data_IF_596303445607
#
_entry.id   IF_596303445607
#
_cell.length_a   1.000
_cell.length_b   1.000
_cell.length_c   1.000
_cell.angle_alpha   90.00
_cell.angle_beta   90.00
_cell.angle_gamma   90.00
#
_symmetry.space_group_name_H-M   'P 1'
#
loop_
_entity.id
_entity.type
_entity.pdbx_description
1 polymer ?
#
# COMPACT_ATOMS: atom_id res chain seq x y z
N UNK A 1 2.11 -10.04 18.21
CA UNK A 1 4.02 -10.63 18.47
C UNK A 1 4.76 -9.24 18.30
N UNK A 2 5.56 -8.70 18.85
CA UNK A 2 6.32 -7.71 18.27
C UNK A 2 7.44 -8.29 17.30
N UNK A 3 7.21 -8.38 15.95
CA UNK A 3 7.74 -8.56 14.67
C UNK A 3 8.65 -7.92 14.59
N UNK A 4 10.00 -8.70 15.12
CA UNK A 4 11.37 -8.15 14.64
C UNK A 4 12.03 -8.35 13.43
N UNK A 5 12.50 -7.31 13.09
CA UNK A 5 12.80 -6.56 10.93
C UNK A 5 13.99 -8.39 10.95
N UNK A 6 13.81 -9.35 11.30
CA UNK A 6 14.81 -10.38 11.00
C UNK A 6 14.21 -10.81 9.46
N UNK A 7 13.39 -11.36 9.20
CA UNK A 7 13.20 -12.03 8.24
C UNK A 7 12.81 -11.43 7.14
N UNK A 8 12.76 -9.73 6.97
CA UNK A 8 13.19 -8.57 6.15
C UNK A 8 14.94 -8.92 6.18
N UNK A 9 15.52 -8.94 7.37
CA UNK A 9 16.59 -8.58 7.09
C UNK A 9 17.28 -9.62 5.99
N UNK A 10 17.45 -11.46 7.16
CA UNK A 10 17.41 -12.34 6.16
C UNK A 10 17.13 -12.09 4.44
N UNK A 11 15.93 -11.89 4.00
CA UNK A 11 15.08 -11.59 2.56
C UNK A 11 16.62 -10.67 1.87
N UNK A 12 16.58 -9.70 2.75
CA UNK A 12 17.61 -8.52 1.98
C UNK A 12 18.76 -9.22 1.86
N UNK A 13 19.35 -9.84 2.84
CA UNK A 13 20.59 -10.18 2.74
C UNK A 13 20.34 -11.29 1.53
N UNK A 14 20.19 -12.50 1.44
CA UNK A 14 20.15 -12.84 0.14
C UNK A 14 19.31 -12.47 -1.13
N UNK A 15 19.08 -11.40 -1.26
CA UNK A 15 18.90 -10.52 -2.43
C UNK A 15 20.10 -10.02 -2.77
N UNK A 16 21.02 -9.21 -1.45
CA UNK A 16 22.21 -8.66 -1.51
C UNK A 16 23.55 -10.25 -2.56
N UNK A 17 23.38 -10.71 -1.75
CA UNK A 17 23.93 -11.73 -2.17
C UNK A 17 24.08 -12.38 -3.56
N UNK A 18 22.61 -12.62 -4.09
CA UNK A 18 22.55 -12.81 -5.51
C UNK A 18 22.59 -11.70 -6.27
N UNK A 19 22.91 -10.17 -6.08
CA UNK A 19 23.01 -9.13 -6.65
C UNK A 19 24.57 -8.91 -7.50
N UNK A 20 24.29 -8.16 -7.99
CA UNK A 20 25.92 -8.14 -9.23
C UNK A 20 26.65 -7.12 -8.53
N UNK A 21 25.87 -6.18 -7.43
CA UNK A 21 26.99 -5.42 -6.63
C UNK A 21 28.13 -6.26 -5.45
N UNK A 22 27.59 -7.42 -5.48
CA UNK A 22 28.11 -8.10 -4.61
C UNK A 22 29.18 -9.47 -5.23
N UNK A 23 28.21 -9.72 -6.42
CA UNK A 23 28.76 -11.02 -7.18
C UNK A 23 29.71 -10.53 -7.86
N UNK A 24 29.82 -9.39 -8.82
CA UNK A 24 30.49 -9.15 -9.70
C UNK A 24 31.25 -7.93 -9.06
N UNK A 25 31.03 -7.05 -8.55
CA UNK A 25 31.82 -5.57 -8.12
C UNK A 25 32.16 -6.05 -6.61
N UNK A 26 32.13 -7.45 -5.95
CA UNK A 26 32.97 -7.57 -4.46
C UNK A 26 32.95 -6.42 -3.36
N UNK A 27 31.57 -5.71 -3.34
CA UNK A 27 31.36 -4.70 -2.96
C UNK A 27 30.81 -5.65 -1.85
N UNK A 28 31.08 -4.38 0.01
CA UNK A 28 30.82 -4.75 0.61
C UNK A 28 29.01 -4.66 1.06
N UNK A 29 28.04 -5.60 1.60
CA UNK A 29 26.81 -5.65 0.78
C UNK A 29 26.27 -4.23 1.31
N UNK A 30 26.63 -3.84 2.64
CA UNK A 30 26.61 -2.23 2.89
C UNK A 30 26.64 -1.28 2.26
N UNK A 31 27.96 -1.44 1.20
CA UNK A 31 28.25 -0.35 0.45
C UNK A 31 27.12 -0.01 -0.73
N UNK A 32 26.89 -1.06 -1.33
CA UNK A 32 25.96 -1.76 -2.44
C UNK A 32 24.66 -0.88 -1.94
N UNK A 33 24.06 -0.90 -0.33
CA UNK A 33 22.72 0.02 0.21
C UNK A 33 23.37 1.81 0.30
N UNK A 34 24.50 1.89 -0.14
CA UNK A 34 24.58 3.88 -0.56
C UNK A 34 24.56 4.51 -1.75
N UNK A 35 24.04 5.49 -1.67
CA UNK A 35 24.17 6.23 -3.27
C UNK A 35 25.72 6.14 -4.00
N UNK A 36 25.81 6.09 -4.80
CA UNK A 36 25.50 5.86 -6.38
C UNK A 36 24.45 4.42 -6.43
N UNK A 37 25.32 3.54 -5.57
CA UNK A 37 24.75 2.06 -5.81
C UNK A 37 23.53 1.27 -5.77
N UNK A 38 22.56 2.46 -5.03
CA UNK A 38 21.60 1.75 -4.73
C UNK A 38 20.97 1.62 -5.95
N UNK A 39 20.78 2.30 -6.88
CA UNK A 39 20.25 2.83 -8.16
C UNK A 39 20.49 1.56 -9.21
N UNK A 40 21.86 1.03 -9.12
CA UNK A 40 21.91 -0.18 -9.97
C UNK A 40 21.27 -1.57 -9.58
N UNK A 41 21.04 -1.29 -8.61
CA UNK A 41 20.23 -2.68 -7.59
C UNK A 41 19.34 -3.36 -8.27
N UNK A 42 18.39 -4.29 -8.24
CA UNK A 42 17.26 -5.01 -8.46
C UNK A 42 16.43 -4.43 -7.94
N UNK A 43 14.94 -3.97 -8.71
CA UNK A 43 14.03 -3.54 -7.83
C UNK A 43 13.44 -4.43 -6.92
N UNK A 44 13.89 -5.72 -6.48
CA UNK A 44 13.17 -6.38 -5.38
C UNK A 44 13.85 -5.60 -4.25
N UNK A 45 15.37 -6.00 -4.29
CA UNK A 45 16.53 -5.58 -3.47
C UNK A 45 15.98 -4.07 -2.97
N UNK A 46 15.66 -3.34 -3.94
CA UNK A 46 15.31 -1.91 -3.46
C UNK A 46 14.45 -1.94 -2.89
N UNK A 47 13.19 -2.14 -3.13
CA UNK A 47 11.54 -2.99 -1.85
C UNK A 47 11.94 -3.27 -0.64
N UNK A 48 13.08 -4.18 -0.79
CA UNK A 48 13.38 -5.00 0.13
C UNK A 48 14.01 -4.06 1.59
N UNK A 49 14.93 -2.88 0.77
CA UNK A 49 15.37 -1.77 1.44
C UNK A 49 14.47 -0.74 1.81
N UNK A 50 13.54 -0.82 1.17
CA UNK A 50 12.63 0.49 1.89
C UNK A 50 11.84 -0.68 2.88
N UNK A 51 11.55 -1.58 2.50
CA UNK A 51 10.48 -2.50 3.71
C UNK A 51 11.18 -2.48 5.23
N UNK A 52 12.77 -2.88 4.68
CA UNK A 52 13.38 -2.61 6.23
C UNK A 52 13.82 -1.37 6.79
N UNK A 53 13.77 -0.94 6.26
CA UNK A 53 13.37 0.98 6.36
C UNK A 53 12.52 1.45 7.28
N UNK A 54 11.15 0.85 6.70
CA UNK A 54 9.84 0.61 7.09
C UNK A 54 9.86 0.16 8.61
N UNK A 55 9.83 -1.20 8.73
CA UNK A 55 9.85 -1.68 9.93
C UNK A 55 10.88 -1.29 11.25
N UNK A 56 12.02 -0.78 10.71
CA UNK A 56 12.64 -0.27 11.67
C UNK A 56 12.31 1.02 12.37
N UNK A 57 11.66 1.38 11.57
CA UNK A 57 11.21 3.19 12.16
C UNK A 57 9.59 2.44 13.18
N UNK A 58 9.04 1.74 12.83
CA UNK A 58 8.05 1.20 13.28
C UNK A 58 8.58 0.10 14.61
N UNK A 59 9.75 0.12 14.74
CA UNK A 59 10.14 -0.54 15.95
C UNK A 59 10.66 0.56 17.03
N UNK A 60 11.28 1.74 16.54
CA UNK A 60 11.30 2.79 17.26
C UNK A 60 10.20 4.17 17.42
N UNK A 61 9.07 3.86 16.73
CA UNK A 61 7.95 4.55 17.23
C UNK A 61 7.09 4.52 18.34
N UNK A 62 7.08 4.60 19.31
CA UNK A 62 6.15 4.40 20.22
C UNK A 62 4.86 3.96 20.42
N UNK A 63 4.08 4.63 18.87
CA UNK A 63 2.71 4.52 18.31
C UNK A 63 2.87 3.09 18.32
N UNK A 64 3.56 2.14 17.60
CA UNK A 64 3.40 1.01 17.12
C UNK A 64 4.02 0.19 17.92
N UNK A 65 4.51 0.56 18.97
CA UNK A 65 5.10 -0.71 19.98
C UNK A 65 3.94 -1.48 20.50
N UNK A 66 2.76 -0.86 20.91
CA UNK A 66 1.76 -1.32 21.46
C UNK A 66 0.68 -2.25 20.80
N UNK A 67 0.55 -2.20 19.01
CA UNK A 67 -0.09 -2.80 17.77
C UNK A 67 1.17 -3.69 17.23
N UNK A 68 2.04 -3.56 17.36
CA UNK A 68 3.23 -4.23 16.72
C UNK A 68 3.13 -3.97 15.19
N UNK A 69 4.48 -4.18 14.68
CA UNK A 69 4.65 -3.98 13.33
C UNK A 69 4.06 -5.42 12.35
N UNK A 70 3.35 -4.33 11.26
CA UNK A 70 2.81 -5.56 10.45
C UNK A 70 3.59 -6.50 10.09
N UNK A 71 3.42 -7.72 9.55
CA UNK A 71 3.73 -8.22 9.24
C UNK A 71 4.11 -8.09 7.66
N UNK A 72 5.07 -7.90 6.92
CA UNK A 72 5.53 -7.61 5.64
C UNK A 72 4.57 -8.61 4.80
N UNK A 73 3.75 -9.72 5.30
CA UNK A 73 2.72 -10.58 4.32
C UNK A 73 1.93 -10.39 4.70
N UNK A 74 1.46 -9.21 5.42
CA UNK A 74 -0.30 -8.18 5.41
C UNK A 74 0.20 -6.94 5.33
N UNK A 75 1.65 -6.58 4.63
CA UNK A 75 1.80 -4.94 3.80
C UNK A 75 0.77 -4.52 2.69
N UNK A 76 -0.29 -4.19 2.46
CA UNK A 76 -1.57 -3.75 1.52
C UNK A 76 -0.57 -2.90 0.59
N UNK A 77 0.54 -2.88 0.81
CA UNK A 77 1.32 -2.56 -0.57
C UNK A 77 1.99 -3.43 -1.60
N UNK A 78 1.60 -4.43 -1.38
CA UNK A 78 2.13 -5.67 -2.74
C UNK A 78 0.70 -6.04 -3.12
N UNK A 79 -0.37 -5.92 -2.16
CA UNK A 79 -1.84 -6.43 -2.67
C UNK A 79 -2.70 -4.83 -2.88
N UNK A 80 -1.91 -4.47 -4.65
CA UNK A 80 -2.63 -4.10 -5.10
C UNK A 80 -4.36 -4.26 -5.31
N UNK A 81 -5.34 -2.77 -4.93
CA UNK A 81 -6.66 -3.13 -4.80
C UNK A 81 -7.31 -4.67 -3.86
N UNK A 82 -7.28 -4.03 -2.75
CA UNK A 82 -8.00 -4.33 -1.77
C UNK A 82 -8.96 -3.49 -0.61
N UNK A 83 -10.04 -3.56 -0.94
CA UNK A 83 -11.34 -2.57 0.18
C UNK A 83 -10.41 -2.28 1.29
N UNK A 84 -10.17 -0.97 1.27
CA UNK A 84 -9.75 -0.34 2.62
C UNK A 84 -10.88 -0.54 3.74
N UNK A 85 -11.28 -0.97 4.84
CA UNK A 85 -12.10 -0.83 5.79
C UNK A 85 -12.06 0.77 6.44
N UNK A 86 -12.83 1.19 5.99
CA UNK A 86 -13.09 2.56 6.48
C UNK A 86 -13.38 2.77 7.91
N UNK A 87 -12.40 3.28 8.91
CA UNK A 87 -12.18 3.36 10.24
C UNK A 87 -13.67 3.61 11.38
N UNK A 88 -14.16 3.78 10.22
CA UNK A 88 -16.02 4.78 10.78
C UNK A 88 -16.63 4.23 9.97
N UNK A 89 -18.19 3.54 9.88
CA UNK A 89 -19.23 3.21 9.49
C UNK A 89 -19.38 4.14 8.19
N UNK A 90 -18.86 4.20 7.62
CA UNK A 90 -18.85 5.08 5.90
C UNK A 90 -18.93 3.53 5.17
N UNK A 91 -20.32 3.68 4.11
CA UNK A 91 -20.19 2.54 3.32
C UNK A 91 -18.78 2.90 2.32
N UNK A 92 -18.38 2.12 2.00
CA UNK A 92 -17.24 2.41 0.84
C UNK A 92 -17.70 3.55 -0.46
N UNK A 93 -16.56 4.55 -1.38
CA UNK A 93 -17.19 4.53 -2.54
C UNK A 93 -17.35 3.98 -3.13
N UNK A 94 -17.10 2.89 -3.78
CA UNK A 94 -17.08 1.74 -4.55
C UNK A 94 -18.43 0.88 -4.29
N UNK A 95 -18.96 0.64 -3.40
CA UNK A 95 -20.40 0.36 -3.45
C UNK A 95 -21.49 0.45 -4.54
N UNK A 96 -21.36 1.39 -5.17
CA UNK A 96 -22.40 2.07 -5.70
C UNK A 96 -22.82 2.01 -7.05
N UNK A 97 -21.81 1.65 -7.69
CA UNK A 97 -21.71 1.19 -9.14
C UNK A 97 -22.47 0.40 -10.03
N UNK A 98 -22.67 -0.51 -9.66
CA UNK A 98 -23.33 -1.91 -9.78
C UNK A 98 -24.49 -2.15 -9.79
N UNK A 99 -25.58 -0.35 -9.31
CA UNK A 99 -27.03 -0.72 -9.54
C UNK A 99 -27.05 0.51 -10.71
N UNK A 100 -27.30 0.44 -11.80
CA UNK A 100 -28.05 0.46 -12.75
C UNK A 100 -29.30 0.55 -12.00
N UNK A 101 -29.65 2.09 -11.87
CA UNK A 101 -31.49 2.08 -11.84
C UNK A 101 -32.31 1.85 -13.18
N UNK A 102 -32.38 0.39 -13.47
CA UNK A 102 -33.70 0.45 -14.81
C UNK A 102 -34.40 1.52 -14.31
N UNK A 103 -34.80 2.84 -14.75
CA UNK A 103 -35.68 3.02 -15.13
C UNK A 103 -37.44 2.11 -14.71
N UNK A 104 -38.12 2.02 -13.99
CA UNK A 104 -39.09 1.38 -14.36
C UNK A 104 -40.25 2.22 -15.09
N UNK A 105 -40.90 1.97 -16.03
CA UNK A 105 -41.98 2.72 -16.76
C UNK A 105 -43.09 2.75 -15.42
N UNK A 106 -43.53 4.27 -15.18
CA UNK A 106 -44.34 4.24 -14.71
C UNK A 106 -43.84 5.38 -13.51
N UNK A 107 -42.48 5.70 -12.80
CA UNK A 107 -42.46 6.57 -11.92
C UNK A 107 -42.14 8.15 -12.84
N UNK A 108 -43.12 8.68 -11.56
CA UNK A 108 -42.78 10.50 -12.41
C UNK A 108 -41.51 11.11 -11.47
N UNK A 109 -40.60 11.45 -11.93
CA UNK A 109 -39.45 12.25 -11.92
C UNK A 109 -39.05 13.67 -12.57
N UNK A 110 -38.95 14.49 -11.37
CA UNK A 110 -38.67 15.89 -11.52
C UNK A 110 -37.10 16.25 -11.42
N UNK A 111 -36.82 17.32 -12.32
CA UNK A 111 -35.58 17.46 -12.27
C UNK A 111 -35.50 18.88 -11.34
N UNK A 112 -34.14 18.86 -10.48
CA UNK A 112 -33.64 19.47 -9.67
C UNK A 112 -32.49 20.43 -9.99
N UNK A 113 -32.24 21.66 -10.08
CA UNK A 113 -30.91 21.97 -10.18
C UNK A 113 -30.53 22.54 -8.82
N UNK A 114 -28.64 21.75 -8.57
CA UNK A 114 -28.14 21.88 -7.29
C UNK A 114 -27.60 23.69 -7.31
N UNK A 115 -27.25 24.00 -6.52
CA UNK A 115 -26.84 25.43 -5.98
C UNK A 115 -25.06 25.44 -6.82
N UNK A 116 -24.94 24.07 -7.31
CA UNK A 116 -23.33 24.19 -8.44
C UNK A 116 -23.73 24.55 -9.99
N UNK A 117 -25.27 24.64 -9.90
CA UNK A 117 -26.16 24.51 -11.73
C UNK A 117 -26.02 23.67 -12.24
N UNK A 118 -25.85 21.97 -11.63
CA UNK A 118 -25.63 20.69 -11.70
C UNK A 118 -27.33 21.02 -11.90
N UNK A 119 -27.94 19.65 -12.94
CA UNK A 119 -29.23 18.80 -13.28
C UNK A 119 -29.20 18.10 -12.55
N UNK A 120 -29.87 17.37 -11.92
CA UNK A 120 -30.56 15.89 -11.27
C UNK A 120 -31.85 15.69 -11.56
N UNK A 121 -32.10 14.40 -11.12
CA UNK A 121 -33.57 14.05 -11.23
C UNK A 121 -33.58 13.09 -9.77
N UNK A 122 -35.07 13.64 -9.76
CA UNK A 122 -35.23 12.97 -8.17
C UNK A 122 -36.60 12.34 -8.34
N UNK A 123 -36.61 11.46 -8.25
CA UNK A 123 -38.20 10.88 -8.15
C UNK A 123 -39.67 11.45 -7.31
N UNK A 124 -40.38 11.55 -7.52
CA UNK A 124 -41.65 12.14 -6.86
C UNK A 124 -41.61 11.53 -5.86
#
# INVERSE_FOLDING_TARGET
>A
MPTTCTDIRAALAACLANSDCVMVHRNKPIDCLREPLVDTLPTQCQQLKHGYGQCKRGLVDMRKRFRGNKPIATSQELEGEGPTPMLYAGKGTYEGLDKKKSMKEGDEYESFTRNDGLEDLRKK
#
